data_IF_098399687257
#
_entry.id   IF_098399687257
#
_cell.length_a   1.000
_cell.length_b   1.000
_cell.length_c   1.000
_cell.angle_alpha   90.00
_cell.angle_beta   90.00
_cell.angle_gamma   90.00
#
_symmetry.space_group_name_H-M   'P 1'
#
loop_
_entity.id
_entity.type
_entity.pdbx_description
1 polymer ?
#
# COMPACT_ATOMS: atom_id res chain seq x y z
N UNK A 1 2.61 -13.98 -17.30
CA UNK A 1 3.58 -13.05 -16.13
C UNK A 1 2.60 -12.65 -15.73
N UNK A 2 2.27 -13.39 -14.51
CA UNK A 2 1.46 -13.15 -12.99
C UNK A 2 1.14 -11.63 -13.01
N UNK A 3 0.23 -11.21 -13.01
CA UNK A 3 0.15 -9.97 -12.48
C UNK A 3 -0.10 -9.51 -11.00
N UNK A 4 0.00 -8.88 -10.54
CA UNK A 4 -0.26 -8.44 -8.89
C UNK A 4 -0.96 -7.27 -8.61
N UNK A 5 -2.16 -7.59 -8.13
CA UNK A 5 -3.22 -6.58 -7.87
C UNK A 5 -3.61 -6.69 -6.47
N UNK A 6 -3.12 -7.40 -5.29
CA UNK A 6 -3.02 -6.75 -3.77
C UNK A 6 -2.26 -7.57 -3.14
N UNK A 7 -1.77 -6.70 -2.19
CA UNK A 7 -0.65 -6.99 -0.95
C UNK A 7 -1.10 -7.10 0.00
N UNK A 8 -1.37 -8.24 1.05
CA UNK A 8 -2.18 -8.32 2.47
C UNK A 8 -0.94 -7.76 3.34
N UNK A 9 -1.16 -6.76 3.91
CA UNK A 9 -0.09 -6.71 5.21
C UNK A 9 -1.27 -7.03 6.04
N UNK A 10 -0.43 -7.56 7.25
CA UNK A 10 -0.69 -7.95 8.51
C UNK A 10 -0.30 -6.83 9.74
N UNK A 11 -0.54 -6.31 10.70
CA UNK A 11 -0.04 -5.86 11.58
C UNK A 11 -0.33 -6.29 12.75
N UNK A 12 0.81 -7.04 13.99
CA UNK A 12 0.49 -6.92 15.39
C UNK A 12 1.22 -5.90 16.09
N UNK A 13 0.24 -5.87 17.03
CA UNK A 13 0.23 -4.31 18.24
C UNK A 13 0.05 -5.28 19.85
N UNK A 14 0.93 -4.68 20.88
CA UNK A 14 0.29 -4.77 22.09
C UNK A 14 -0.69 -4.43 22.67
N UNK A 15 -1.25 -4.70 23.92
CA UNK A 15 -2.34 -4.59 24.32
C UNK A 15 -2.87 -2.86 23.93
N UNK A 16 -1.40 -2.18 24.61
CA UNK A 16 -1.55 -0.43 24.56
C UNK A 16 -1.65 0.08 23.20
N UNK A 17 -1.84 -0.77 21.68
CA UNK A 17 -2.02 -0.09 20.75
C UNK A 17 -0.47 0.65 20.27
N UNK A 18 0.83 0.72 21.32
CA UNK A 18 2.01 1.71 21.43
C UNK A 18 2.84 0.88 20.23
N UNK A 19 3.28 -0.52 20.79
CA UNK A 19 4.33 -1.24 20.13
C UNK A 19 3.64 -2.04 18.92
N UNK A 20 3.45 -1.63 17.79
CA UNK A 20 3.02 -2.27 16.43
C UNK A 20 4.07 -2.51 15.44
N UNK A 21 4.01 -3.67 15.32
CA UNK A 21 4.99 -4.55 13.97
C UNK A 21 4.53 -5.26 12.83
N UNK A 22 5.12 -5.21 11.78
CA UNK A 22 4.59 -6.19 10.78
C UNK A 22 4.59 -7.88 11.19
N UNK A 23 3.84 -8.45 10.48
CA UNK A 23 3.35 -10.06 11.17
C UNK A 23 3.85 -10.50 9.87
N UNK A 24 4.98 -11.64 9.83
CA UNK A 24 4.96 -12.40 8.60
C UNK A 24 4.36 -13.50 7.94
N UNK A 25 3.58 -13.28 7.01
CA UNK A 25 2.44 -14.43 6.79
C UNK A 25 2.48 -15.38 5.57
N UNK A 26 2.49 -16.63 4.82
CA UNK A 26 2.71 -17.91 4.17
C UNK A 26 2.85 -16.49 2.84
N UNK A 27 1.43 -16.05 2.77
CA UNK A 27 1.17 -15.95 1.20
C UNK A 27 0.61 -14.10 1.81
N UNK A 28 0.95 -13.12 0.74
CA UNK A 28 1.37 -12.02 0.81
C UNK A 28 0.47 -10.87 -0.22
N UNK A 29 0.92 -11.81 -1.59
CA UNK A 29 0.87 -11.34 -2.96
C UNK A 29 -0.54 -11.59 -3.61
N UNK A 30 -1.27 -11.05 -4.13
CA UNK A 30 -2.72 -12.16 -4.86
C UNK A 30 -3.10 -11.21 -6.35
N UNK A 31 -3.22 -12.35 -7.65
CA UNK A 31 -3.40 -11.65 -7.93
C UNK A 31 -4.51 -10.68 -8.39
N UNK A 32 -5.70 -10.47 -7.43
CA UNK A 32 -7.10 -10.15 -7.13
C UNK A 32 -7.25 -9.94 -5.87
N UNK A 33 -8.22 -8.16 -5.69
CA UNK A 33 -8.09 -7.41 -4.69
C UNK A 33 -9.22 -8.66 -3.93
N UNK A 34 -10.29 -9.89 -4.08
CA UNK A 34 -10.97 -10.54 -4.10
C UNK A 34 -10.31 -11.76 -3.27
N UNK A 35 -9.34 -12.16 -3.87
CA UNK A 35 -8.37 -13.66 -3.16
C UNK A 35 -8.08 -12.85 -2.15
N UNK A 36 -7.18 -11.90 -1.80
CA UNK A 36 -6.55 -11.09 -0.50
C UNK A 36 -7.54 -10.59 0.09
N UNK A 37 -9.14 -10.55 -0.20
CA UNK A 37 -9.87 -10.14 1.10
C UNK A 37 -10.26 -11.60 1.36
N UNK A 38 -10.67 -12.37 0.37
CA UNK A 38 -10.64 -14.00 0.51
C UNK A 38 -9.69 -14.23 1.70
N UNK A 39 -8.39 -14.70 1.56
CA UNK A 39 -7.45 -15.18 2.41
C UNK A 39 -7.06 -14.00 3.52
N UNK A 40 -7.49 -13.13 3.99
CA UNK A 40 -7.00 -12.11 5.07
C UNK A 40 -7.58 -13.15 6.23
N UNK A 41 -8.95 -13.63 6.80
CA UNK A 41 -9.03 -14.30 8.07
C UNK A 41 -8.12 -15.01 8.57
N UNK A 42 -7.51 -16.06 7.03
CA UNK A 42 -6.74 -17.11 7.55
C UNK A 42 -5.41 -16.88 7.40
N UNK A 43 -5.05 -15.50 7.03
CA UNK A 43 -3.61 -15.08 7.35
C UNK A 43 -3.62 -14.77 9.00
N UNK A 44 -4.58 -14.26 9.26
CA UNK A 44 -4.87 -13.54 10.74
C UNK A 44 -4.68 -14.41 11.49
N UNK A 45 -5.39 -16.08 11.31
CA UNK A 45 -5.58 -16.94 11.86
C UNK A 45 -4.07 -17.62 12.02
N UNK A 46 -3.31 -17.60 10.85
CA UNK A 46 -1.56 -18.08 11.05
C UNK A 46 -1.02 -17.37 11.85
N UNK A 47 -1.17 -16.01 12.20
CA UNK A 47 -0.14 -15.59 13.23
C UNK A 47 -1.14 -15.54 14.23
N UNK A 48 -2.27 -15.87 14.75
CA UNK A 48 -2.76 -15.94 15.92
C UNK A 48 -1.82 -16.22 17.41
N UNK A 49 -1.87 -15.56 17.96
CA UNK A 49 -1.00 -15.57 18.97
C UNK A 49 0.57 -14.77 18.89
N UNK A 50 0.94 -14.30 18.14
CA UNK A 50 2.57 -13.60 17.54
C UNK A 50 2.10 -12.13 18.24
N UNK A 51 0.58 -12.10 18.44
CA UNK A 51 -0.18 -9.99 19.06
C UNK A 51 -0.91 -10.45 19.73
N UNK A 52 -1.10 -9.52 20.64
CA UNK A 52 -2.52 -9.49 21.29
C UNK A 52 -3.34 -8.59 20.38
N UNK A 53 -3.45 -7.69 19.25
CA UNK A 53 -3.97 -7.18 18.83
C UNK A 53 -3.10 -7.53 17.02
N UNK A 54 -4.30 -7.82 16.23
CA UNK A 54 -4.05 -8.27 14.83
C UNK A 54 -4.71 -7.37 14.12
N UNK A 55 -4.67 -6.73 13.18
CA UNK A 55 -5.14 -5.79 11.96
C UNK A 55 -4.86 -6.49 11.02
N UNK A 56 -5.63 -6.53 9.64
CA UNK A 56 -4.62 -6.59 8.34
C UNK A 56 -6.15 -6.11 7.57
N UNK A 57 -4.95 -5.93 6.12
CA UNK A 57 -5.61 -4.99 5.11
C UNK A 57 -4.71 -5.70 4.02
N UNK A 58 -6.07 -5.46 3.12
CA UNK A 58 -5.21 -5.60 1.59
C UNK A 58 -4.94 -4.52 0.64
N UNK A 59 -4.15 -4.30 0.57
CA UNK A 59 -3.53 -2.84 -0.61
C UNK A 59 -3.79 -3.30 -2.30
N UNK A 60 -4.29 -2.65 -2.57
CA UNK A 60 -4.41 -2.00 -4.38
C UNK A 60 -3.62 -1.91 -4.58
N UNK A 61 -2.88 -2.72 -6.24
CA UNK A 61 -1.55 -2.62 -6.31
C UNK A 61 -2.20 -1.85 -7.54
N UNK A 62 -1.69 -0.52 -7.93
CA UNK A 62 -1.57 0.04 -9.44
C UNK A 62 -0.75 -0.70 -10.41
N UNK A 63 -1.32 -1.79 -11.59
CA UNK A 63 -0.74 -2.24 -12.46
C UNK A 63 0.01 -1.27 -13.37
N UNK A 64 -0.12 0.10 -13.58
CA UNK A 64 0.62 1.64 -13.95
C UNK A 64 2.05 1.53 -12.92
N UNK A 65 2.01 1.26 -11.79
CA UNK A 65 3.27 1.69 -11.29
C UNK A 65 3.73 0.35 -10.19
N UNK A 66 3.13 -0.69 -10.40
CA UNK A 66 4.06 -2.56 -10.13
C UNK A 66 5.11 -2.18 -9.39
N UNK A 67 5.41 -1.53 -11.06
CA UNK A 67 7.44 -1.81 -10.53
C UNK A 67 7.98 -0.73 -9.71
N UNK A 68 7.28 0.47 -9.69
CA UNK A 68 7.43 1.73 -8.86
C UNK A 68 7.53 1.74 -7.59
N UNK A 69 6.69 1.22 -6.72
CA UNK A 69 6.48 0.71 -5.82
C UNK A 69 7.35 0.33 -4.96
N UNK A 70 8.20 0.75 -3.78
CA UNK A 70 9.55 0.79 -3.34
C UNK A 70 8.87 0.58 -1.48
N UNK A 71 7.88 1.44 -1.19
CA UNK A 71 7.72 1.49 0.49
C UNK A 71 6.04 0.90 0.30
N UNK A 72 6.12 -0.17 1.59
CA UNK A 72 5.05 0.43 2.40
C UNK A 72 4.43 1.53 3.77
N UNK A 73 3.99 2.35 3.31
CA UNK A 73 3.53 2.96 4.74
C UNK A 73 2.26 2.89 5.16
N UNK A 74 2.48 2.74 6.37
CA UNK A 74 1.31 2.20 7.29
C UNK A 74 1.19 3.32 8.64
N UNK A 75 0.16 2.66 9.89
CA UNK A 75 0.06 3.41 10.91
C UNK A 75 -1.33 3.13 11.43
N UNK A 76 -1.43 2.15 12.78
CA UNK A 76 -2.05 1.75 13.76
C UNK A 76 -3.00 3.08 14.38
N UNK A 77 -3.68 3.15 14.07
CA UNK A 77 -4.55 4.09 14.93
C UNK A 77 -4.74 3.25 16.52
N UNK A 78 -4.95 3.90 17.35
CA UNK A 78 -5.54 3.52 18.57
C UNK A 78 -6.65 2.96 19.12
N UNK A 79 -7.93 3.52 17.30
CA UNK A 79 -9.21 2.97 17.89
C UNK A 79 -9.25 1.10 16.98
N UNK A 80 -7.93 0.95 16.44
CA UNK A 80 -7.85 -0.82 15.91
C UNK A 80 -7.61 -0.30 14.48
N UNK A 81 -7.95 0.57 13.64
CA UNK A 81 -7.88 0.86 12.42
C UNK A 81 -6.73 0.84 12.09
N UNK A 82 -6.33 0.10 10.74
CA UNK A 82 -5.27 0.16 10.24
C UNK A 82 -5.21 1.43 8.71
N UNK A 83 -4.55 2.11 8.86
CA UNK A 83 -3.77 3.13 7.55
C UNK A 83 -2.94 2.85 6.72
N UNK A 84 -3.04 2.32 5.41
CA UNK A 84 -1.85 2.01 5.00
C UNK A 84 -2.28 2.24 3.62
N UNK A 85 -1.20 2.33 2.76
CA UNK A 85 -0.80 2.51 1.22
C UNK A 85 0.90 1.91 0.70
N UNK A 86 0.76 2.03 -0.52
CA UNK A 86 1.90 1.44 -1.22
C UNK A 86 2.36 2.91 -1.52
N UNK A 87 3.65 3.41 -1.64
CA UNK A 87 3.79 4.78 -1.78
C UNK A 87 5.58 4.31 -2.67
N UNK A 88 6.10 5.60 -3.21
CA UNK A 88 7.25 5.56 -4.28
C UNK A 88 7.67 6.67 -3.39
N UNK A 89 9.17 6.38 -2.94
CA UNK A 89 10.15 7.09 -2.19
C UNK A 89 10.83 8.16 -3.29
N UNK A 90 10.87 7.80 -4.46
CA UNK A 90 11.58 8.66 -5.59
C UNK A 90 10.51 9.08 -6.61
N UNK A 91 9.40 9.93 -6.43
CA UNK A 91 8.61 10.78 -7.48
C UNK A 91 9.95 11.90 -8.42
N UNK A 92 10.39 11.89 -9.53
CA UNK A 92 11.03 12.48 -10.58
C UNK A 92 10.03 12.88 -11.19
N UNK A 93 9.67 14.18 -10.98
CA UNK A 93 8.17 15.00 -11.86
C UNK A 93 8.77 15.70 -13.06
N UNK A 94 9.06 15.29 -14.14
CA UNK A 94 9.22 16.31 -15.24
C UNK A 94 8.43 17.65 -14.85
N UNK A 95 8.88 19.12 -14.63
CA UNK A 95 8.22 20.11 -14.75
C UNK A 95 8.71 20.68 -15.64
N UNK A 96 7.57 21.42 -16.73
CA UNK A 96 7.93 22.03 -17.83
C UNK A 96 7.25 23.72 -17.30
N UNK A 97 8.59 24.59 -17.36
CA UNK A 97 8.27 25.99 -16.56
C UNK A 97 8.01 26.15 -17.67
N UNK A 98 6.94 26.92 -18.11
CA UNK A 98 6.76 27.99 -19.17
C UNK A 98 6.89 27.42 -20.51
N UNK A 99 5.60 27.30 -21.52
CA UNK A 99 5.39 27.61 -22.61
C UNK A 99 5.15 29.17 -22.97
N UNK A 100 6.18 30.12 -23.54
CA UNK A 100 5.67 30.95 -24.07
C UNK A 100 4.56 31.13 -24.91
N UNK A 101 3.44 31.75 -24.58
CA UNK A 101 2.57 32.33 -25.48
C UNK A 101 2.52 32.71 -27.05
N UNK A 102 2.35 31.90 -27.96
CA UNK A 102 2.81 32.54 -29.28
C UNK A 102 1.95 33.88 -29.48
N UNK A 103 2.54 34.91 -29.09
CA UNK A 103 1.99 36.24 -29.65
C UNK A 103 1.62 36.49 -30.97
N UNK A 104 0.24 36.46 -31.51
CA UNK A 104 -0.04 36.22 -32.84
C UNK A 104 -0.51 37.60 -33.56
N UNK A 105 0.27 38.75 -33.33
CA UNK A 105 0.11 39.41 -34.18
C UNK A 105 1.47 40.45 -34.67
N UNK A 106 0.86 40.63 -36.11
CA UNK A 106 1.96 41.48 -36.59
C UNK A 106 3.04 40.81 -37.79
N UNK A 107 2.52 40.17 -39.02
CA UNK A 107 2.86 40.43 -39.83
C UNK A 107 1.57 41.42 -41.25
N UNK A 108 1.93 42.20 -41.62
CA UNK A 108 1.56 43.25 -42.83
C UNK A 108 1.34 42.75 -43.98
#
# INVERSE_FOLDING_TARGET
MEHVAALLLVIGCSNSMTDCRELQVPVSIFETADECTAERPFAMGDVQGQAQHIVAKCLAVDPALEDDYDQVVWNVRPDGSLDASLAISSLVMASNPMRPEKDYLSQE
#
